data_IF_578823914436
#
_entry.id   IF_578823914436
#
_cell.length_a   1.000
_cell.length_b   1.000
_cell.length_c   1.000
_cell.angle_alpha   90.00
_cell.angle_beta   90.00
_cell.angle_gamma   90.00
#
_symmetry.space_group_name_H-M   'P 1'
#
loop_
_entity.id
_entity.type
_entity.pdbx_description
1 polymer ?
#
# COMPACT_ATOMS: atom_id res chain seq x y z
N UNK A 1 -36.63 -27.27 11.95
CA UNK A 1 -36.45 -26.11 10.77
C UNK A 1 -34.87 -25.92 10.40
N UNK A 2 -34.77 -26.93 9.14
CA UNK A 2 -33.67 -26.28 8.06
C UNK A 2 -33.98 -25.43 7.09
N UNK A 3 -33.78 -24.36 6.74
CA UNK A 3 -33.87 -23.38 5.03
C UNK A 3 -34.52 -22.33 5.85
N UNK A 4 -33.01 -21.57 5.77
CA UNK A 4 -32.49 -20.14 5.50
C UNK A 4 -31.11 -19.71 6.03
N UNK A 5 -30.47 -19.79 5.29
CA UNK A 5 -28.94 -19.03 5.48
C UNK A 5 -27.72 -19.65 4.02
N UNK A 6 -27.92 -20.06 3.09
CA UNK A 6 -27.14 -20.54 2.43
C UNK A 6 -27.08 -19.48 1.38
N UNK A 7 -27.87 -19.20 0.84
CA UNK A 7 -27.74 -17.18 -0.32
C UNK A 7 -26.87 -16.31 0.24
N UNK A 8 -26.58 -16.07 1.49
CA UNK A 8 -26.22 -15.07 2.48
C UNK A 8 -24.58 -15.25 2.02
N UNK A 9 -24.28 -16.78 1.95
CA UNK A 9 -22.77 -16.73 1.88
C UNK A 9 -22.42 -16.91 0.99
N UNK A 10 -23.41 -17.85 -0.05
CA UNK A 10 -23.43 -17.36 -1.39
C UNK A 10 -23.24 -16.64 -2.35
N UNK A 11 -23.91 -14.79 -1.73
CA UNK A 11 -23.81 -13.62 -2.46
C UNK A 11 -21.88 -13.21 -2.13
N UNK A 12 -21.79 -13.58 -0.85
CA UNK A 12 -20.55 -13.03 -0.04
C UNK A 12 -18.96 -13.84 -0.72
N UNK A 13 -19.14 -14.84 -1.45
CA UNK A 13 -18.51 -15.92 -1.53
C UNK A 13 -18.64 -15.63 -3.46
N UNK A 14 -19.58 -15.52 -3.97
CA UNK A 14 -19.60 -14.49 -5.09
C UNK A 14 -18.97 -13.08 -5.70
N UNK A 15 -18.90 -12.24 -4.56
CA UNK A 15 -18.21 -10.75 -4.95
C UNK A 15 -16.90 -10.85 -4.74
N UNK A 16 -16.41 -12.01 -3.56
CA UNK A 16 -15.35 -12.30 -3.70
C UNK A 16 -14.38 -12.81 -5.04
N UNK A 17 -15.56 -13.77 -5.62
CA UNK A 17 -15.02 -14.11 -6.96
C UNK A 17 -15.10 -13.11 -8.01
N UNK A 18 -15.58 -12.72 -8.02
CA UNK A 18 -16.17 -11.50 -8.76
C UNK A 18 -14.71 -10.36 -8.32
N UNK A 19 -14.64 -9.91 -7.81
CA UNK A 19 -13.40 -8.94 -7.25
C UNK A 19 -11.86 -9.64 -7.42
N UNK A 20 -11.68 -11.33 -7.57
CA UNK A 20 -11.02 -12.08 -8.01
C UNK A 20 -10.75 -11.90 -9.49
N UNK A 21 -12.11 -12.34 -10.41
CA UNK A 21 -12.50 -12.13 -11.35
C UNK A 21 -11.82 -10.49 -12.09
N UNK A 22 -12.20 -9.34 -11.61
CA UNK A 22 -12.03 -8.22 -11.99
C UNK A 22 -10.45 -7.72 -11.91
N UNK A 23 -9.77 -8.54 -11.01
CA UNK A 23 -8.36 -8.50 -10.97
C UNK A 23 -7.82 -9.45 -12.13
N UNK A 24 -7.99 -10.26 -12.72
CA UNK A 24 -7.91 -11.13 -13.70
C UNK A 24 -7.93 -11.09 -15.15
N UNK A 25 -9.08 -10.03 -15.25
CA UNK A 25 -9.51 -9.59 -16.56
C UNK A 25 -8.73 -8.73 -17.42
N UNK A 26 -7.54 -8.29 -16.89
CA UNK A 26 -6.46 -7.59 -18.12
C UNK A 26 -6.05 -8.50 -18.62
N UNK A 27 -6.12 -9.94 -18.58
CA UNK A 27 -5.57 -10.76 -19.27
C UNK A 27 -6.07 -11.59 -20.37
N UNK A 28 -8.10 -11.22 -20.45
CA UNK A 28 -8.45 -11.50 -21.72
C UNK A 28 -9.61 -11.08 -22.44
N UNK A 29 -8.44 -9.91 -23.13
CA UNK A 29 -9.59 -9.42 -23.55
C UNK A 29 -8.96 -9.47 -24.99
N UNK A 30 -9.57 -9.49 -26.24
CA UNK A 30 -9.45 -9.66 -27.37
C UNK A 30 -9.14 -7.95 -28.26
N UNK A 31 -8.51 -8.31 -29.67
CA UNK A 31 -8.01 -7.18 -30.37
C UNK A 31 -8.49 -6.10 -30.38
N UNK A 32 -9.69 -6.55 -30.50
CA UNK A 32 -10.97 -4.64 -30.71
C UNK A 32 -11.51 -4.51 -29.57
N UNK A 33 -11.47 -5.31 -28.80
CA UNK A 33 -12.12 -4.43 -27.01
C UNK A 33 -10.85 -3.52 -26.83
N UNK A 34 -9.95 -3.79 -26.82
CA UNK A 34 -7.90 -3.51 -26.56
C UNK A 34 -7.95 -2.11 -27.58
N UNK A 35 -8.45 -2.21 -29.00
CA UNK A 35 -8.66 -1.01 -29.49
C UNK A 35 -9.74 0.33 -29.60
N UNK A 36 -10.53 -0.87 -28.75
CA UNK A 36 -11.83 0.85 -28.41
C UNK A 36 -11.63 0.81 -27.31
N UNK A 37 -10.93 0.67 -26.34
CA UNK A 37 -10.66 0.55 -24.76
C UNK A 37 -9.13 2.29 -25.16
N UNK A 38 -8.05 1.43 -26.08
CA UNK A 38 -7.01 2.59 -26.10
C UNK A 38 -7.47 4.01 -26.91
N UNK A 39 -8.57 3.85 -27.68
CA UNK A 39 -9.24 5.19 -28.30
C UNK A 39 -10.03 5.85 -27.30
N UNK A 40 -11.42 5.23 -26.36
CA UNK A 40 -11.76 5.81 -24.84
C UNK A 40 -10.29 6.38 -24.36
N UNK A 41 -9.58 5.87 -23.60
CA UNK A 41 -8.29 6.09 -23.20
C UNK A 41 -7.40 7.24 -23.77
N UNK A 42 -7.53 7.43 -24.69
CA UNK A 42 -7.02 8.72 -25.87
C UNK A 42 -7.85 10.14 -25.85
N UNK A 43 -9.00 9.81 -25.73
CA UNK A 43 -9.92 10.42 -25.32
C UNK A 43 -10.00 11.23 -24.05
N UNK A 44 -10.24 10.82 -23.34
CA UNK A 44 -9.71 10.82 -21.73
C UNK A 44 -8.50 11.48 -21.40
N UNK A 45 -7.25 10.93 -21.74
CA UNK A 45 -5.73 11.82 -21.42
C UNK A 45 -6.13 13.41 -22.50
N UNK A 46 -6.68 12.93 -23.71
CA UNK A 46 -6.72 14.65 -24.32
C UNK A 46 -7.73 15.40 -23.24
N UNK A 47 -8.64 14.97 -23.23
CA UNK A 47 -9.85 16.00 -22.17
C UNK A 47 -8.52 16.10 -20.80
N UNK A 48 -8.29 15.58 -19.82
CA UNK A 48 -7.70 15.62 -19.05
C UNK A 48 -6.46 17.03 -19.21
N UNK A 49 -5.55 16.39 -19.98
CA UNK A 49 -4.48 17.37 -20.69
C UNK A 49 -5.04 18.41 -21.15
N UNK A 50 -6.17 18.93 -21.89
CA UNK A 50 -7.00 20.02 -21.60
C UNK A 50 -7.28 21.20 -20.52
N UNK A 51 -8.03 20.24 -20.04
CA UNK A 51 -8.51 21.08 -18.11
C UNK A 51 -7.26 21.40 -17.44
N UNK A 52 -6.10 20.37 -17.64
CA UNK A 52 -5.04 20.80 -16.47
C UNK A 52 -3.96 21.75 -17.70
N UNK A 53 -4.03 22.13 -18.79
CA UNK A 53 -3.19 23.05 -19.55
C UNK A 53 -4.10 24.31 -19.85
N UNK A 54 -5.45 24.24 -19.96
CA UNK A 54 -6.75 25.05 -19.46
C UNK A 54 -6.53 26.14 -17.93
N UNK A 55 -6.32 24.94 -16.83
CA UNK A 55 -5.88 25.73 -15.67
C UNK A 55 -5.02 26.52 -15.37
N UNK A 56 -3.64 26.17 -16.24
CA UNK A 56 -2.54 27.08 -16.37
C UNK A 56 -2.97 28.24 -17.53
N UNK A 57 -3.34 28.04 -18.08
CA UNK A 57 -3.45 29.33 -19.02
C UNK A 57 -4.53 30.26 -18.52
N UNK A 58 -5.78 29.81 -17.90
CA UNK A 58 -6.17 31.24 -16.95
C UNK A 58 -5.57 32.28 -15.83
N UNK A 59 -4.17 31.19 -15.63
CA UNK A 59 -3.52 32.30 -14.86
C UNK A 59 -2.46 33.07 -16.23
N UNK A 60 -2.15 32.80 -17.38
CA UNK A 60 -1.41 33.70 -18.08
C UNK A 60 -2.17 34.33 -18.98
N UNK A 61 -3.55 34.00 -19.77
CA UNK A 61 -4.06 34.69 -20.83
C UNK A 61 -4.08 34.34 -21.89
N UNK A 62 -3.72 33.41 -22.64
CA UNK A 62 -3.32 32.54 -24.21
C UNK A 62 -4.04 31.77 -24.35
N UNK A 63 -4.31 32.28 -25.82
CA UNK A 63 -5.36 31.11 -26.72
C UNK A 63 -5.67 29.87 -26.24
N UNK A 64 -6.30 29.28 -27.13
CA UNK A 64 -6.83 27.59 -27.06
C UNK A 64 -5.61 26.76 -27.49
N UNK A 65 -5.25 25.77 -26.01
CA UNK A 65 -3.98 25.30 -26.18
C UNK A 65 -3.84 24.30 -27.36
N UNK A 66 -2.87 24.51 -27.75
CA UNK A 66 -2.00 23.63 -28.93
C UNK A 66 -1.66 22.02 -28.47
N UNK A 67 -1.94 21.34 -27.87
CA UNK A 67 -1.38 19.89 -27.55
C UNK A 67 -0.47 18.98 -28.17
N UNK A 68 0.60 19.22 -27.50
CA UNK A 68 1.80 18.90 -27.90
C UNK A 68 1.96 16.94 -27.50
N UNK A 69 1.90 16.27 -28.64
CA UNK A 69 2.32 15.00 -28.56
C UNK A 69 3.56 14.24 -28.17
N UNK A 70 4.11 13.35 -27.31
CA UNK A 70 5.66 12.92 -27.47
C UNK A 70 5.30 11.32 -27.10
N UNK A 71 6.60 10.88 -27.45
CA UNK A 71 6.26 9.33 -27.36
C UNK A 71 6.87 8.80 -25.68
N UNK A 72 6.09 7.66 -25.52
CA UNK A 72 6.90 7.20 -23.80
C UNK A 72 8.31 6.52 -23.50
N UNK A 73 8.78 6.84 -22.88
CA UNK A 73 9.99 5.54 -23.04
C UNK A 73 10.15 4.33 -22.60
N UNK A 74 9.00 3.63 -22.14
CA UNK A 74 8.53 2.51 -22.03
C UNK A 74 7.77 1.79 -22.34
N UNK A 75 6.40 2.59 -22.57
CA UNK A 75 5.14 1.38 -23.09
C UNK A 75 5.14 1.21 -24.68
N UNK A 76 5.06 0.29 -25.07
CA UNK A 76 4.76 0.23 -26.57
C UNK A 76 3.39 -0.31 -26.83
N UNK A 77 2.76 0.33 -27.68
CA UNK A 77 1.66 -0.27 -28.54
C UNK A 77 1.71 -1.97 -28.74
N UNK A 78 0.99 -2.66 -29.26
CA UNK A 78 0.84 -4.20 -29.56
C UNK A 78 1.76 -4.18 -30.98
N UNK A 79 1.79 -3.55 -31.82
CA UNK A 79 2.90 -3.92 -32.91
C UNK A 79 4.31 -3.15 -32.95
N UNK A 80 4.36 -3.05 -31.34
CA UNK A 80 5.87 -2.58 -30.40
C UNK A 80 6.31 -1.47 -30.81
N UNK A 81 5.39 -0.46 -31.24
CA UNK A 81 6.30 1.14 -31.11
C UNK A 81 5.74 1.83 -29.97
N UNK A 82 6.63 3.05 -30.06
CA UNK A 82 5.88 3.36 -28.80
C UNK A 82 4.84 4.21 -28.50
N UNK A 83 4.66 4.04 -27.21
CA UNK A 83 3.00 4.78 -27.08
C UNK A 83 2.90 6.31 -27.54
N UNK A 84 1.91 7.17 -27.20
CA UNK A 84 2.41 8.11 -27.56
C UNK A 84 1.25 9.08 -26.82
N UNK A 85 1.43 9.92 -25.66
CA UNK A 85 0.73 11.13 -24.55
C UNK A 85 0.57 12.06 -25.01
N UNK A 86 -0.83 13.02 -24.65
CA UNK A 86 -0.31 14.44 -24.76
C UNK A 86 0.36 15.08 -23.52
N UNK A 87 1.40 15.81 -23.94
CA UNK A 87 2.34 16.60 -22.80
C UNK A 87 1.78 17.00 -22.11
N UNK A 88 1.75 16.60 -20.75
CA UNK A 88 0.91 17.62 -19.38
C UNK A 88 1.31 18.52 -18.54
N UNK A 89 3.06 17.81 -18.23
CA UNK A 89 4.10 17.73 -17.45
C UNK A 89 5.16 18.68 -17.84
N UNK A 90 5.99 19.47 -16.99
CA UNK A 90 7.24 19.61 -16.89
C UNK A 90 8.03 18.85 -17.06
N UNK A 91 9.15 19.05 -17.71
CA UNK A 91 10.66 17.97 -17.70
C UNK A 91 11.26 17.50 -16.39
N UNK A 92 12.03 17.01 -16.45
CA UNK A 92 13.04 16.24 -15.61
C UNK A 92 13.87 17.37 -15.01
N UNK A 93 13.77 18.04 -13.76
CA UNK A 93 14.80 18.85 -13.70
C UNK A 93 15.99 17.83 -13.77
N UNK A 94 17.18 19.50 -14.21
CA UNK A 94 18.19 19.14 -14.69
C UNK A 94 18.58 19.90 -12.74
N UNK A 95 19.10 19.03 -11.83
CA UNK A 95 19.72 19.74 -10.46
C UNK A 95 21.40 19.60 -10.40
N UNK A 96 22.03 20.41 -9.52
CA UNK A 96 22.82 20.33 -9.19
C UNK A 96 23.31 20.69 -7.77
N UNK A 97 24.83 20.25 -7.05
CA UNK A 97 24.71 20.09 -5.83
C UNK A 97 24.15 21.77 -4.97
N UNK A 98 24.07 22.41 -5.64
CA UNK A 98 23.35 23.62 -5.18
C UNK A 98 22.42 23.75 -4.53
N UNK A 99 21.15 22.89 -5.59
CA UNK A 99 19.96 22.72 -5.64
C UNK A 99 19.40 21.75 -4.51
N UNK A 100 20.18 21.55 -3.26
CA UNK A 100 20.43 20.56 -2.21
C UNK A 100 20.83 21.12 -0.95
N UNK A 101 19.58 21.35 -0.41
CA UNK A 101 20.09 22.36 0.86
C UNK A 101 20.57 21.09 1.71
N UNK A 102 22.08 22.02 1.93
CA UNK A 102 22.60 20.80 3.15
C UNK A 102 23.28 21.19 4.30
N UNK A 103 23.63 20.55 5.63
CA UNK A 103 23.52 21.35 6.95
C UNK A 103 25.37 20.75 7.20
N UNK A 104 25.91 21.43 7.75
CA UNK A 104 27.15 21.07 8.26
C UNK A 104 27.52 20.26 9.21
N UNK A 105 26.80 19.79 9.68
CA UNK A 105 26.77 18.20 10.52
C UNK A 105 26.67 17.11 9.99
N UNK A 106 25.76 16.86 8.68
CA UNK A 106 25.22 15.91 7.91
C UNK A 106 24.84 16.42 6.41
N UNK A 107 25.28 15.36 5.51
CA UNK A 107 24.85 15.06 3.91
C UNK A 107 23.54 15.02 4.73
N UNK A 108 22.92 15.92 3.44
CA UNK A 108 21.12 15.73 3.33
C UNK A 108 20.72 14.74 2.94
N UNK A 109 21.47 13.35 1.94
CA UNK A 109 21.45 12.16 1.59
C UNK A 109 21.34 11.24 2.73
N UNK A 110 22.33 11.58 3.75
CA UNK A 110 22.33 10.45 4.53
C UNK A 110 20.85 10.98 5.93
N UNK A 111 20.51 11.92 6.18
CA UNK A 111 19.62 12.87 6.88
C UNK A 111 18.25 12.07 6.23
N UNK A 112 17.60 11.93 5.01
CA UNK A 112 16.78 11.29 3.95
C UNK A 112 16.86 9.68 3.95
N UNK A 113 18.12 9.54 3.93
CA UNK A 113 18.02 7.82 3.99
C UNK A 113 18.06 7.28 5.74
N UNK A 114 18.27 7.87 6.70
CA UNK A 114 17.76 7.80 8.10
C UNK A 114 16.28 7.70 8.47
N UNK A 115 16.00 9.19 7.69
CA UNK A 115 14.25 9.55 8.12
C UNK A 115 13.79 7.84 7.27
N UNK A 116 13.54 7.66 6.29
CA UNK A 116 13.36 6.98 4.90
C UNK A 116 13.46 5.82 5.67
N UNK A 117 14.42 4.86 6.26
CA UNK A 117 14.70 3.58 6.66
C UNK A 117 14.11 3.31 8.07
N UNK A 118 13.67 4.67 8.83
CA UNK A 118 13.24 4.46 9.92
C UNK A 118 11.67 4.05 9.81
N UNK A 119 11.22 4.84 9.03
CA UNK A 119 9.69 4.58 8.35
C UNK A 119 9.47 3.64 8.13
N UNK A 120 10.06 3.41 6.78
CA UNK A 120 9.93 1.47 6.43
C UNK A 120 10.00 0.74 7.65
N UNK A 121 11.19 0.83 7.93
CA UNK A 121 10.80 -0.70 9.31
C UNK A 121 9.80 -0.53 10.23
N UNK A 122 9.52 0.92 10.47
CA UNK A 122 7.79 0.75 10.99
C UNK A 122 7.09 0.61 10.45
N UNK A 123 6.81 0.69 9.28
CA UNK A 123 5.55 0.46 8.08
C UNK A 123 5.08 -0.54 7.59
N UNK A 124 6.91 -1.16 7.50
CA UNK A 124 6.48 -2.83 7.24
C UNK A 124 5.83 -3.75 8.25
N UNK A 125 6.44 -3.32 9.60
CA UNK A 125 5.32 -4.01 10.90
C UNK A 125 4.01 -3.63 10.87
N UNK A 126 3.61 -2.42 10.57
CA UNK A 126 2.41 -1.91 10.68
C UNK A 126 1.72 -2.37 9.37
N UNK A 127 2.33 -2.68 8.10
CA UNK A 127 1.33 -4.01 7.65
C UNK A 127 1.82 -5.10 7.72
N UNK A 128 2.35 -5.99 8.64
CA UNK A 128 2.38 -7.62 8.26
C UNK A 128 1.56 -7.43 9.76
N UNK A 129 1.47 -6.51 10.62
CA UNK A 129 0.66 -7.40 11.99
C UNK A 129 -0.61 -7.66 11.68
N UNK A 130 -1.43 -6.69 10.82
CA UNK A 130 -3.09 -7.07 10.41
C UNK A 130 -2.85 -8.25 9.73
N UNK A 131 -1.92 -8.52 8.95
CA UNK A 131 -2.40 -9.78 8.36
C UNK A 131 -2.27 -11.04 9.23
N UNK A 132 -1.15 -10.72 10.29
CA UNK A 132 -1.21 -12.06 11.22
C UNK A 132 -2.37 -11.85 12.34
N UNK A 133 -3.21 -11.00 12.25
CA UNK A 133 -4.54 -10.69 13.69
C UNK A 133 -5.42 -11.41 12.40
N UNK A 134 -5.77 -10.96 11.11
CA UNK A 134 -6.80 -11.63 10.19
C UNK A 134 -6.61 -13.39 10.29
N UNK A 135 -5.41 -13.58 10.31
CA UNK A 135 -4.90 -15.31 9.97
C UNK A 135 -5.07 -15.55 11.54
N UNK A 136 -4.36 -15.65 12.44
CA UNK A 136 -4.70 -15.60 14.01
C UNK A 136 -6.46 -15.42 14.66
N UNK A 137 -7.22 -14.67 14.07
CA UNK A 137 -8.32 -14.47 14.33
C UNK A 137 -8.98 -15.49 13.73
N UNK A 138 -9.22 -15.69 12.66
CA UNK A 138 -9.56 -16.49 11.45
C UNK A 138 -9.73 -18.10 12.01
N UNK A 139 -8.60 -18.12 12.49
CA UNK A 139 -7.97 -19.59 13.06
C UNK A 139 -8.92 -19.74 15.06
N UNK A 140 -8.99 -18.33 15.49
CA UNK A 140 -9.43 -18.45 16.65
C UNK A 140 -11.00 -19.07 16.80
N UNK A 141 -11.27 -17.95 15.18
CA UNK A 141 -13.08 -18.49 15.26
C UNK A 141 -13.20 -20.01 14.45
N UNK A 142 -12.77 -20.74 14.10
CA UNK A 142 -12.85 -21.82 13.46
C UNK A 142 -12.31 -22.53 14.66
N UNK A 143 -11.77 -22.42 15.34
CA UNK A 143 -11.20 -23.32 16.23
C UNK A 143 -12.46 -23.03 17.82
N UNK A 144 -13.05 -22.52 17.41
CA UNK A 144 -14.12 -21.95 18.96
C UNK A 144 -15.43 -23.28 19.31
N UNK A 145 -15.69 -24.35 17.84
CA UNK A 145 -16.27 -25.64 18.81
C UNK A 145 -15.69 -26.71 19.39
N UNK A 146 -14.37 -26.83 18.56
CA UNK A 146 -13.66 -27.61 18.88
C UNK A 146 -12.78 -27.97 19.96
N UNK A 147 -12.36 -26.97 20.10
CA UNK A 147 -11.11 -26.31 21.23
C UNK A 147 -11.75 -24.67 21.87
N UNK A 148 -12.28 -24.68 23.02
CA UNK A 148 -12.63 -23.20 23.14
C UNK A 148 -11.75 -22.59 23.72
N UNK A 149 -10.98 -23.16 24.10
CA UNK A 149 -9.35 -22.76 25.37
C UNK A 149 -8.42 -22.09 24.25
N UNK A 150 -8.28 -22.93 23.41
CA UNK A 150 -7.52 -22.58 22.36
C UNK A 150 -7.78 -21.43 21.07
N UNK A 151 -8.89 -21.26 21.26
CA UNK A 151 -9.30 -20.08 20.60
C UNK A 151 -9.64 -18.74 21.33
N UNK A 152 -9.50 -19.26 22.86
CA UNK A 152 -9.62 -17.97 23.55
C UNK A 152 -7.77 -17.69 24.16
N UNK A 153 -7.08 -18.20 23.37
CA UNK A 153 -5.52 -17.80 23.35
C UNK A 153 -4.96 -17.36 21.97
N UNK A 154 -5.88 -17.49 20.87
CA UNK A 154 -5.40 -17.48 19.63
C UNK A 154 -6.25 -15.73 19.56
N UNK A 155 -7.34 -15.26 20.44
CA UNK A 155 -8.06 -13.85 20.64
C UNK A 155 -7.42 -13.14 21.01
N UNK A 156 -6.66 -13.59 22.19
CA UNK A 156 -5.95 -12.74 23.14
C UNK A 156 -5.02 -12.43 22.72
N UNK A 157 -3.99 -13.30 21.05
CA UNK A 157 -2.58 -13.14 20.28
C UNK A 157 -3.27 -11.89 20.30
N UNK A 158 -3.71 -12.10 19.74
CA UNK A 158 -4.43 -11.30 18.13
C UNK A 158 -5.04 -9.59 18.57
N UNK A 159 -5.69 -9.38 19.32
CA UNK A 159 -5.62 -8.72 20.04
C UNK A 159 -4.44 -7.50 20.91
N UNK A 160 -3.78 -8.70 21.70
CA UNK A 160 -2.25 -7.80 21.96
C UNK A 160 -1.06 -7.63 20.83
N UNK A 161 -1.55 -8.27 20.03
CA UNK A 161 -0.51 -7.87 19.00
C UNK A 161 -1.16 -6.49 17.64
N UNK A 162 -2.39 -6.44 17.70
CA UNK A 162 -2.95 -5.18 17.47
C UNK A 162 -2.62 -4.21 18.33
N UNK A 163 -3.17 -3.72 19.45
CA UNK A 163 -2.38 -3.24 20.93
C UNK A 163 -0.92 -2.63 20.40
N UNK A 164 0.31 -3.59 20.29
CA UNK A 164 1.42 -3.16 19.88
C UNK A 164 1.27 -2.50 18.30
N UNK A 165 0.83 -2.90 17.68
CA UNK A 165 0.42 -2.53 16.47
C UNK A 165 0.13 -1.16 16.48
N UNK A 166 -1.23 -0.48 17.08
CA UNK A 166 -1.82 0.82 16.96
C UNK A 166 -0.36 1.72 17.67
N UNK A 167 0.58 1.24 18.21
CA UNK A 167 1.38 2.21 18.90
C UNK A 167 2.70 2.52 17.68
N UNK A 168 2.66 1.47 17.00
CA UNK A 168 3.77 1.63 16.05
C UNK A 168 2.97 2.30 14.52
N UNK A 169 1.97 1.93 14.58
CA UNK A 169 1.23 2.92 13.50
C UNK A 169 1.31 4.51 14.04
N UNK A 170 1.06 5.21 15.01
CA UNK A 170 1.62 6.32 15.76
C UNK A 170 2.99 6.95 15.17
N UNK A 171 3.83 5.83 14.92
CA UNK A 171 4.99 6.20 15.18
C UNK A 171 5.54 5.74 13.49
N UNK A 172 4.91 5.74 13.04
CA UNK A 172 4.90 5.61 11.52
C UNK A 172 4.55 6.61 11.07
N UNK A 173 3.28 7.37 11.04
CA UNK A 173 2.86 7.90 10.75
C UNK A 173 3.60 9.52 11.16
N UNK A 174 4.54 10.16 12.75
CA UNK A 174 5.52 10.50 12.57
C UNK A 174 6.60 10.63 11.92
N UNK A 175 6.82 9.31 11.39
CA UNK A 175 8.27 9.43 10.87
C UNK A 175 7.93 9.87 9.44
N UNK A 176 6.66 9.19 8.80
CA UNK A 176 6.57 9.49 7.63
C UNK A 176 5.93 10.94 6.99
N UNK A 177 5.48 11.65 8.09
CA UNK A 177 5.98 13.57 8.30
C UNK A 177 7.33 14.29 8.51
N UNK A 178 7.93 12.97 9.01
CA UNK A 178 9.30 13.59 9.23
C UNK A 178 9.96 13.17 7.95
N UNK A 179 9.57 11.96 7.21
CA UNK A 179 9.88 11.73 5.60
C UNK A 179 9.70 13.13 4.75
N UNK A 180 8.31 12.96 4.20
CA UNK A 180 7.96 14.13 3.75
C UNK A 180 8.35 15.61 4.26
N UNK A 181 8.84 16.11 5.11
CA UNK A 181 9.21 17.49 5.71
C UNK A 181 10.92 17.39 5.38
N UNK A 182 11.36 15.83 5.45
CA UNK A 182 12.92 15.41 4.71
C UNK A 182 12.68 15.83 3.03
N UNK A 183 11.40 15.58 2.43
CA UNK A 183 11.91 15.84 0.88
C UNK A 183 11.75 17.59 0.59
N UNK A 184 10.60 17.73 1.41
CA UNK A 184 10.43 19.20 1.06
C UNK A 184 11.82 20.14 1.24
N UNK A 185 11.93 19.66 2.34
CA UNK A 185 13.38 20.91 3.02
C UNK A 185 14.96 20.70 1.82
N UNK A 186 15.16 19.05 2.41
CA UNK A 186 16.60 18.90 1.63
C UNK A 186 16.35 18.69 0.17
N UNK A 187 15.33 18.24 -0.55
CA UNK A 187 15.27 17.56 -2.12
C UNK A 187 13.99 18.61 -2.49
N UNK A 188 14.04 19.81 -2.56
CA UNK A 188 13.05 20.99 -3.20
C UNK A 188 12.91 20.72 -4.65
N UNK A 189 13.18 20.17 -5.18
CA UNK A 189 13.31 19.89 -6.85
C UNK A 189 12.71 19.02 -7.57
N UNK A 190 13.42 17.88 -6.31
CA UNK A 190 12.67 16.25 -6.63
C UNK A 190 11.67 16.47 -6.31
N UNK A 191 11.36 16.74 -5.57
CA UNK A 191 9.70 16.88 -4.49
C UNK A 191 8.60 17.46 -5.65
N UNK A 192 9.59 19.01 -5.99
CA UNK A 192 8.20 19.34 -7.15
C UNK A 192 7.96 18.85 -8.41
N UNK A 193 9.05 17.76 -8.51
CA UNK A 193 8.64 17.52 -9.78
C UNK A 193 7.99 15.91 -9.82
N UNK A 194 8.52 14.91 -8.66
CA UNK A 194 7.12 13.64 -8.14
C UNK A 194 6.16 14.53 -7.76
N UNK A 195 5.63 15.39 -6.94
CA UNK A 195 4.74 15.50 -6.57
C UNK A 195 3.43 16.48 -7.82
N UNK A 196 4.02 16.83 -9.04
CA UNK A 196 3.81 17.32 -10.19
C UNK A 196 2.77 16.13 -10.95
N UNK A 197 3.71 14.86 -10.86
CA UNK A 197 3.59 13.78 -12.04
C UNK A 197 2.60 13.35 -10.90
N UNK A 198 2.38 12.70 -9.23
CA UNK A 198 1.90 12.37 -8.71
C UNK A 198 0.72 12.74 -8.62
N UNK A 199 0.23 13.96 -8.54
CA UNK A 199 -0.58 14.77 -7.23
C UNK A 199 -2.42 14.15 -7.44
N UNK A 200 -2.73 13.46 -8.33
CA UNK A 200 -4.14 12.39 -8.35
C UNK A 200 -3.78 11.59 -7.20
N UNK A 201 -2.72 10.77 -7.56
CA UNK A 201 -1.79 9.93 -6.25
C UNK A 201 -2.35 10.24 -4.94
N UNK A 202 -1.33 11.22 -4.81
CA UNK A 202 -1.38 11.67 -3.30
C UNK A 202 -2.79 12.05 -2.60
N UNK A 203 -3.98 12.40 -3.39
CA UNK A 203 -5.23 12.57 -2.33
C UNK A 203 -5.56 11.20 -2.51
N UNK A 204 -5.69 10.38 -3.13
CA UNK A 204 -5.69 8.79 -3.18
C UNK A 204 -5.36 8.51 -1.84
N UNK A 205 -3.72 8.56 -1.83
CA UNK A 205 -2.93 7.60 -0.66
C UNK A 205 -3.68 8.77 0.21
N UNK A 206 -3.63 10.05 0.74
CA UNK A 206 -4.21 10.35 1.89
C UNK A 206 -5.50 10.32 2.33
N UNK A 207 -6.23 9.99 1.29
CA UNK A 207 -7.76 8.64 1.79
C UNK A 207 -7.95 7.70 2.32
N UNK A 208 -6.77 7.10 1.40
CA UNK A 208 -6.74 5.58 2.00
C UNK A 208 -6.23 5.85 3.14
N UNK A 209 -5.07 6.17 3.50
CA UNK A 209 -4.21 6.73 5.03
C UNK A 209 -5.35 7.01 6.28
N UNK A 210 -6.55 7.98 5.74
CA UNK A 210 -7.47 8.04 6.76
C UNK A 210 -8.35 7.29 7.01
N UNK A 211 -8.73 6.43 5.95
CA UNK A 211 -9.39 4.77 5.69
C UNK A 211 -9.03 4.27 6.72
N UNK A 212 -7.84 3.58 6.67
CA UNK A 212 -6.54 2.70 7.30
C UNK A 212 -6.74 3.02 8.71
N UNK A 213 -6.56 4.16 8.94
CA UNK A 213 -6.52 4.64 10.39
C UNK A 213 -8.28 4.52 10.99
N UNK A 214 -9.34 4.95 10.22
CA UNK A 214 -10.38 4.57 10.82
C UNK A 214 -10.93 3.35 10.96
N UNK A 215 -10.54 2.18 10.06
CA UNK A 215 -10.68 0.67 10.07
C UNK A 215 -9.86 0.36 11.34
N UNK A 216 -8.65 0.57 11.43
CA UNK A 216 -7.80 0.03 12.39
C UNK A 216 -8.46 0.67 13.70
N UNK A 217 -8.82 1.54 14.10
CA UNK A 217 -9.51 2.45 15.03
C UNK A 217 -10.81 1.32 15.60
N UNK A 218 -11.54 1.19 14.51
CA UNK A 218 -12.76 0.47 14.58
C UNK A 218 -12.48 -0.79 15.28
N UNK A 219 -11.43 -1.55 14.46
CA UNK A 219 -11.23 -2.68 14.58
C UNK A 219 -10.75 -3.53 15.69
N UNK A 220 -9.65 -2.55 16.31
CA UNK A 220 -9.12 -2.85 18.25
C UNK A 220 -10.37 -2.11 19.17
N UNK A 221 -11.01 -0.58 18.73
CA UNK A 221 -11.71 -0.56 20.07
C UNK A 221 -13.12 -1.02 20.07
N UNK A 222 -13.63 -1.51 18.53
CA UNK A 222 -14.33 -2.54 18.64
C UNK A 222 -14.40 -4.35 18.75
N UNK A 223 -13.70 -4.08 19.24
CA UNK A 223 -12.95 -5.97 19.70
C UNK A 223 -14.08 -6.39 20.99
N UNK A 224 -14.21 -5.73 22.61
CA UNK A 224 -14.96 -6.45 22.90
C UNK A 224 -16.30 -6.44 22.93
N UNK A 225 -17.05 -5.84 22.14
CA UNK A 225 -18.81 -5.24 21.91
C UNK A 225 -18.58 -6.26 20.10
N UNK A 226 -17.33 -6.47 19.67
CA UNK A 226 -18.00 -7.43 18.46
C UNK A 226 -17.34 -8.98 18.81
N UNK A 227 -17.00 -9.30 20.03
CA UNK A 227 -15.99 -10.43 20.09
C UNK A 227 -17.30 -11.26 21.20
N UNK A 228 -18.30 -10.64 21.33
CA UNK A 228 -19.80 -11.03 22.42
C UNK A 228 -20.56 -11.93 21.74
N UNK A 229 -20.91 -11.71 20.17
CA UNK A 229 -21.82 -12.22 19.47
C UNK A 229 -21.11 -13.40 18.24
N UNK A 230 -21.20 -14.24 17.89
CA UNK A 230 -20.81 -14.85 16.63
C UNK A 230 -20.80 -14.41 15.28
N UNK A 231 -21.61 -13.23 15.34
CA UNK A 231 -22.07 -12.71 13.60
C UNK A 231 -21.12 -11.44 13.62
N UNK A 232 -21.17 -10.69 14.80
CA UNK A 232 -20.30 -9.66 15.09
C UNK A 232 -18.97 -10.38 14.95
N UNK A 233 -18.45 -11.36 15.42
CA UNK A 233 -16.85 -11.79 15.47
C UNK A 233 -16.29 -11.87 14.20
N UNK A 234 -17.61 -12.34 13.10
CA UNK A 234 -17.65 -12.72 11.63
C UNK A 234 -17.23 -10.85 11.02
N UNK A 235 -18.22 -10.09 11.40
CA UNK A 235 -17.51 -8.58 11.01
C UNK A 235 -16.56 -8.00 11.76
N UNK A 236 -16.28 -8.47 12.37
CA UNK A 236 -14.74 -8.09 13.22
C UNK A 236 -13.51 -8.79 12.24
N UNK A 237 -13.78 -10.12 11.93
CA UNK A 237 -12.86 -10.69 11.00
C UNK A 237 -12.69 -9.87 10.02
N UNK A 238 -14.04 -9.70 9.30
CA UNK A 238 -14.17 -8.81 7.86
C UNK A 238 -13.16 -7.60 8.17
N UNK A 239 -13.59 -6.75 9.03
CA UNK A 239 -12.46 -5.16 9.50
C UNK A 239 -11.41 -5.88 9.00
N UNK A 240 -10.87 -6.71 9.40
CA UNK A 240 -9.27 -7.29 9.44
C UNK A 240 -8.94 -7.39 8.30
N UNK A 241 -9.43 -8.27 7.46
CA UNK A 241 -9.74 -8.16 5.77
C UNK A 241 -9.88 -6.97 4.45
N UNK A 242 -10.41 -5.88 5.46
CA UNK A 242 -10.82 -4.53 4.83
C UNK A 242 -9.64 -3.71 4.99
N UNK A 243 -8.57 -3.47 5.94
CA UNK A 243 -7.59 -3.09 6.71
C UNK A 243 -6.82 -3.49 6.02
N UNK A 244 -6.10 -5.03 5.64
CA UNK A 244 -5.29 -5.45 5.16
C UNK A 244 -5.21 -5.17 3.44
N UNK A 245 -6.87 -4.94 2.92
CA UNK A 245 -6.61 -4.16 1.74
C UNK A 245 -6.31 -3.11 1.27
N UNK A 246 -6.63 -2.02 2.64
CA UNK A 246 -6.65 -0.67 2.12
C UNK A 246 -4.91 -0.38 2.58
N UNK A 247 -4.36 -0.89 3.33
CA UNK A 247 -2.82 -1.26 3.79
C UNK A 247 -2.14 -1.72 2.46
N UNK A 248 -2.60 -2.94 1.91
CA UNK A 248 -1.66 -3.44 0.47
C UNK A 248 -2.41 -2.10 -0.90
N UNK A 249 -3.14 -1.47 -0.59
CA UNK A 249 -3.18 -0.45 -1.64
C UNK A 249 -2.38 0.65 -1.45
N UNK A 250 -1.98 1.01 0.05
CA UNK A 250 -1.22 1.98 0.27
C UNK A 250 0.16 1.59 -0.23
N UNK A 251 0.56 0.59 0.25
CA UNK A 251 2.15 0.26 0.08
C UNK A 251 2.08 0.25 -1.72
N UNK A 252 1.04 -0.13 -2.80
CA UNK A 252 1.70 -0.09 -3.71
C UNK A 252 1.53 1.16 -4.87
N UNK A 253 0.54 1.79 -4.19
CA UNK A 253 0.83 3.45 -4.31
C UNK A 253 1.92 3.97 -4.18
N UNK A 254 2.84 3.78 -2.49
CA UNK A 254 4.21 4.51 -2.33
C UNK A 254 4.96 3.94 -2.96
N UNK A 255 5.15 2.16 -3.21
CA UNK A 255 5.42 1.60 -4.61
C UNK A 255 5.96 2.28 -5.89
N UNK A 256 4.81 2.54 -6.28
CA UNK A 256 4.76 3.74 -7.63
C UNK A 256 5.71 4.84 -7.54
N UNK A 257 6.11 5.24 -6.55
CA UNK A 257 7.05 6.17 -6.63
C UNK A 257 8.35 5.67 -6.50
N UNK A 258 8.59 4.71 -5.67
CA UNK A 258 10.08 4.15 -5.60
C UNK A 258 10.41 3.05 -6.75
N UNK A 259 9.31 2.61 -7.70
CA UNK A 259 9.78 2.26 -8.67
C UNK A 259 9.78 3.19 -10.12
N UNK A 260 8.96 3.79 -10.28
CA UNK A 260 9.17 5.02 -10.71
C UNK A 260 10.39 5.96 -11.16
N UNK A 261 10.95 5.95 -9.92
CA UNK A 261 12.35 6.63 -9.69
C UNK A 261 13.61 5.25 -10.38
N UNK A 262 13.28 3.86 -10.18
CA UNK A 262 14.35 3.30 -10.97
C UNK A 262 14.12 3.19 -12.42
N UNK A 263 12.83 2.47 -13.02
CA UNK A 263 12.22 2.52 -14.04
C UNK A 263 10.87 3.38 -14.39
N UNK A 264 11.13 4.14 -14.94
CA UNK A 264 9.63 5.23 -14.99
C UNK A 264 9.36 5.08 -16.63
N UNK A 265 7.87 4.82 -16.40
CA UNK A 265 7.24 5.42 -17.40
C UNK A 265 5.82 5.82 -17.52
N UNK A 266 5.19 6.20 -18.43
CA UNK A 266 4.13 7.49 -18.48
C UNK A 266 4.93 8.68 -18.73
N UNK A 267 6.17 8.35 -19.47
CA UNK A 267 6.60 9.93 -19.43
C UNK A 267 7.31 9.84 -20.54
N UNK A 268 8.27 11.23 -21.78
CA UNK A 268 8.66 11.02 -22.39
C UNK A 268 9.93 11.11 -22.04
N UNK A 269 10.96 11.12 -23.22
CA UNK A 269 13.20 11.27 -23.24
C UNK A 269 13.38 12.43 -22.76
N UNK A 270 12.48 13.90 -22.07
CA UNK A 270 12.69 14.67 -21.54
C UNK A 270 12.16 14.67 -19.85
N UNK A 271 11.46 13.46 -19.51
CA UNK A 271 10.64 13.14 -18.29
C UNK A 271 9.33 14.09 -18.15
N UNK A 272 8.58 14.73 -19.18
CA UNK A 272 7.30 15.12 -19.22
C UNK A 272 6.36 13.96 -19.29
N UNK A 273 5.64 14.59 -18.03
CA UNK A 273 4.52 13.48 -17.99
C UNK A 273 3.36 13.46 -19.22
N UNK A 274 2.82 12.20 -19.61
CA UNK A 274 2.08 12.17 -21.07
C UNK A 274 0.84 12.24 -20.75
N UNK A 275 0.23 12.63 -19.81
CA UNK A 275 -1.22 12.35 -19.33
C UNK A 275 -1.99 11.16 -18.60
N UNK A 276 -1.40 9.85 -18.62
CA UNK A 276 -1.40 8.93 -18.30
C UNK A 276 -1.39 8.26 -17.19
N UNK A 277 -1.85 8.66 -15.95
CA UNK A 277 -1.21 8.25 -14.80
C UNK A 277 -1.14 6.85 -14.10
N UNK A 278 -2.00 5.71 -14.99
CA UNK A 278 -1.73 4.52 -14.83
C UNK A 278 -0.51 3.84 -15.11
N UNK A 279 -0.16 4.53 -16.82
CA UNK A 279 1.69 3.93 -16.98
C UNK A 279 2.80 4.61 -15.86
N UNK A 280 2.43 5.83 -15.25
CA UNK A 280 3.62 6.22 -14.30
C UNK A 280 3.13 5.65 -13.11
N UNK A 281 2.32 4.95 -12.69
CA UNK A 281 2.17 3.96 -11.67
C UNK A 281 2.62 2.59 -12.24
N UNK A 282 1.83 1.69 -13.02
CA UNK A 282 2.07 0.36 -13.46
C UNK A 282 4.08 0.40 -13.93
N UNK A 283 4.84 1.05 -13.25
CA UNK A 283 5.94 0.78 -13.58
C UNK A 283 6.48 -1.10 -14.04
N UNK A 284 7.51 -1.39 -14.98
CA UNK A 284 7.97 -2.54 -14.53
C UNK A 284 8.62 -3.11 -13.46
N UNK A 285 8.84 -2.84 -12.45
CA UNK A 285 8.90 -3.01 -11.24
C UNK A 285 7.59 -3.23 -10.06
N UNK A 286 6.82 -2.42 -10.08
CA UNK A 286 5.49 -1.89 -9.82
C UNK A 286 4.71 -3.65 -8.99
N UNK A 287 5.18 -4.43 -10.09
CA UNK A 287 4.39 -6.09 -9.32
C UNK A 287 5.43 -6.63 -8.70
N UNK A 288 6.53 -6.82 -9.20
CA UNK A 288 7.43 -7.40 -8.62
C UNK A 288 8.03 -7.07 -7.29
N UNK A 289 8.04 -5.36 -7.36
CA UNK A 289 8.34 -4.70 -5.62
C UNK A 289 7.18 -5.11 -4.59
N UNK A 290 5.93 -4.79 -5.07
CA UNK A 290 4.91 -5.37 -4.74
C UNK A 290 4.85 -6.02 -3.67
N UNK A 291 5.25 -7.76 -4.51
CA UNK A 291 5.33 -8.96 -3.96
C UNK A 291 6.21 -9.30 -3.16
N UNK A 292 7.45 -8.68 -3.25
CA UNK A 292 8.55 -8.89 -2.78
C UNK A 292 8.55 -8.02 -1.16
N UNK A 293 7.74 -7.10 -1.34
CA UNK A 293 7.02 -5.95 0.01
C UNK A 293 6.33 -7.09 0.90
N UNK A 294 5.26 -7.36 0.53
CA UNK A 294 4.21 -8.19 1.16
C UNK A 294 4.97 -9.29 1.68
N UNK A 295 5.69 -10.03 1.27
CA UNK A 295 6.68 -11.07 1.79
C UNK A 295 7.67 -10.94 2.13
N UNK A 296 8.37 -9.82 2.72
CA UNK A 296 9.18 -9.56 3.17
C UNK A 296 9.12 -8.26 4.16
N UNK A 297 7.35 -8.00 4.39
CA UNK A 297 6.62 -7.34 5.52
C UNK A 297 6.33 -8.77 6.63
N UNK A 298 5.54 -9.59 6.01
CA UNK A 298 5.16 -11.22 6.42
C UNK A 298 6.86 -11.47 7.31
N UNK A 299 7.60 -11.61 6.82
CA UNK A 299 8.68 -12.23 7.19
C UNK A 299 9.55 -10.92 8.50
N UNK A 300 9.93 -9.75 8.39
CA UNK A 300 9.86 -9.06 9.16
C UNK A 300 8.92 -9.20 10.51
N UNK A 301 7.72 -8.87 10.15
CA UNK A 301 6.64 -8.57 11.20
C UNK A 301 6.46 -10.25 12.15
N UNK A 302 7.19 -11.09 11.66
CA UNK A 302 7.09 -12.53 12.14
C UNK A 302 8.68 -12.57 13.07
N UNK A 303 9.25 -12.10 12.73
CA UNK A 303 11.19 -11.84 13.00
C UNK A 303 10.44 -10.99 14.24
N UNK A 304 10.07 -9.82 14.15
CA UNK A 304 9.99 -9.24 15.12
C UNK A 304 9.00 -10.10 16.45
N UNK A 305 8.39 -10.32 16.43
CA UNK A 305 7.37 -10.97 17.03
C UNK A 305 7.92 -11.95 17.94
N UNK A 306 8.58 -12.90 16.58
CA UNK A 306 9.30 -14.08 17.63
C UNK A 306 10.97 -13.57 18.11
N UNK A 307 11.29 -12.43 18.11
CA UNK A 307 12.34 -12.16 18.68
C UNK A 307 11.78 -11.72 20.17
N UNK A 308 10.57 -10.66 20.21
CA UNK A 308 9.66 -10.14 21.38
C UNK A 308 9.86 -11.55 22.19
N UNK A 309 8.91 -12.61 21.87
CA UNK A 309 8.43 -14.04 22.20
C UNK A 309 9.84 -14.93 22.64
N UNK A 310 11.02 -14.94 21.74
CA UNK A 310 11.95 -14.97 22.47
C UNK A 310 12.98 -14.46 23.87
N UNK A 311 12.89 -13.14 23.73
CA UNK A 311 13.45 -12.28 24.46
C UNK A 311 12.74 -12.59 26.29
N UNK A 312 10.73 -13.03 26.12
CA UNK A 312 10.58 -12.91 27.28
C UNK A 312 10.54 -14.54 27.64
N UNK A 313 10.73 -15.55 26.42
CA UNK A 313 10.43 -16.75 26.96
C UNK A 313 11.98 -16.56 28.36
N UNK A 314 13.01 -15.88 27.86
CA UNK A 314 14.42 -16.40 28.66
C UNK A 314 14.01 -15.61 29.53
N UNK A 315 13.53 -14.99 29.68
CA UNK A 315 13.32 -13.87 31.25
C UNK A 315 11.77 -13.94 31.91
N UNK A 316 11.19 -14.74 31.52
CA UNK A 316 10.24 -15.55 32.12
C UNK A 316 10.63 -16.10 33.62
N UNK A 317 9.38 -15.98 34.39
CA UNK A 317 9.47 -16.70 35.75
C UNK A 317 9.32 -17.43 36.58
N UNK A 318 7.86 -18.16 35.37
CA UNK A 318 7.06 -18.95 35.63
C UNK A 318 7.13 -20.04 34.15
N UNK A 319 6.84 -21.05 35.04
CA UNK A 319 6.95 -22.12 33.95
C UNK A 319 5.69 -21.80 32.34
N UNK A 320 4.12 -21.48 33.27
CA UNK A 320 3.25 -21.31 32.24
C UNK A 320 4.00 -19.70 31.71
N UNK A 321 4.00 -18.98 32.00
CA UNK A 321 4.90 -17.86 31.27
C UNK A 321 5.73 -18.32 29.89
N UNK A 322 6.97 -18.95 30.26
CA UNK A 322 7.36 -19.65 29.30
C UNK A 322 6.69 -20.30 28.21
N UNK A 323 5.40 -21.34 28.70
CA UNK A 323 5.16 -21.94 27.43
C UNK A 323 4.09 -21.28 27.07
N UNK A 324 3.75 -19.84 27.23
CA UNK A 324 2.83 -18.98 26.48
C UNK A 324 3.93 -18.66 25.40
N UNK A 325 5.07 -17.83 26.18
CA UNK A 325 5.43 -17.26 25.12
C UNK A 325 6.77 -18.06 23.69
N UNK A 326 6.93 -19.15 24.09
CA UNK A 326 7.03 -20.40 23.66
C UNK A 326 6.35 -20.63 22.33
N UNK A 327 5.03 -21.11 22.40
CA UNK A 327 3.76 -20.73 21.66
C UNK A 327 3.55 -19.25 20.93
N UNK A 328 3.56 -18.59 21.11
CA UNK A 328 3.52 -17.13 20.73
C UNK A 328 5.05 -16.94 19.76
N UNK A 329 6.32 -17.62 19.93
CA UNK A 329 7.31 -17.79 19.19
C UNK A 329 7.15 -18.54 17.99
N UNK A 330 6.44 -20.12 18.03
CA UNK A 330 5.85 -20.92 17.60
C UNK A 330 5.21 -20.34 16.27
N UNK A 331 3.91 -19.54 16.49
CA UNK A 331 3.27 -18.99 15.74
C UNK A 331 3.68 -18.16 15.03
N UNK A 332 4.22 -16.79 15.40
CA UNK A 332 5.30 -15.98 14.73
C UNK A 332 6.11 -16.60 14.09
N UNK A 333 7.42 -17.83 13.90
CA UNK A 333 8.02 -18.00 13.40
C UNK A 333 7.14 -19.15 11.71
N UNK A 334 6.33 -19.71 12.41
CA UNK A 334 5.49 -20.62 11.63
C UNK A 334 4.57 -19.62 10.16
N UNK A 335 4.44 -18.20 10.76
CA UNK A 335 3.83 -17.39 9.76
C UNK A 335 5.04 -16.80 8.94
N UNK A 336 6.26 -16.12 9.76
CA UNK A 336 7.08 -15.79 9.08
C UNK A 336 8.10 -16.71 7.89
N UNK A 337 7.87 -17.91 8.06
CA UNK A 337 8.49 -18.72 7.38
C UNK A 337 7.26 -19.26 5.72
N UNK A 338 5.86 -18.52 6.23
CA UNK A 338 5.53 -18.89 4.64
C UNK A 338 5.44 -17.59 4.07
N UNK A 339 6.38 -16.53 4.51
CA UNK A 339 6.83 -15.28 3.84
C UNK A 339 8.26 -15.28 2.81
N UNK A 340 8.82 -16.37 3.51
CA UNK A 340 10.18 -16.94 3.30
C UNK A 340 10.25 -17.42 1.76
#
# INVERSE_FOLDING_TARGET
MLGKNKRSITAFSLGLILAMAMYLVPGMTSDAIAKEAFAEQVFAEEAFAKEVLAEEEAAEGEGEPEIEWSQDVFYKDWEGNPLKGPVSGFPAPELDESDYNNYEFAPSRMLLWVANQQHLYFGSFVLAVPIFCMLIEFIGIRSKEEDPVMSAKYDRLAHDLMKVSLTAYSWTAILGGVLLFTFITLFPGFFKYMAGIFRPVMHVYALMFLAESGVLYVYYYGWDKMSSDPFLKWVHCSLSVLLNLIGTILMYLANSWATFMQAPGGIDSEGRFLGNIWHVIHSTLWNPVGVHRILGNIVFGGGIVGAYAAYHYLTAKTEEERAHYDWVCYVAMFIAIFGL
#
